data_IF_770157097989
#
_entry.id   IF_770157097989
#
_cell.length_a   1.000
_cell.length_b   1.000
_cell.length_c   1.000
_cell.angle_alpha   90.00
_cell.angle_beta   90.00
_cell.angle_gamma   90.00
#
_symmetry.space_group_name_H-M   'P 1'
#
loop_
_entity.id
_entity.type
_entity.pdbx_description
1 polymer ?
2 non-polymer ?
3 non-polymer ?
4 water ?
#
# COMPACT_ATOMS: atom_id res chain seq x y z
N UNK A 1 -8.26 15.36 10.56
CA UNK A 1 -8.48 14.03 9.94
C UNK A 1 -8.13 12.88 10.91
N UNK A 2 -8.90 11.79 10.90
CA UNK A 2 -8.70 10.68 11.82
C UNK A 2 -7.64 9.71 11.29
N UNK A 3 -6.69 9.36 12.15
CA UNK A 3 -5.78 8.26 11.83
C UNK A 3 -5.31 7.53 13.08
N UNK A 4 -4.84 6.31 12.92
CA UNK A 4 -4.09 5.60 13.97
C UNK A 4 -2.58 5.53 13.68
N UNK A 5 -1.81 5.62 14.72
CA UNK A 5 -0.39 5.45 14.62
C UNK A 5 -0.10 3.97 14.82
N UNK A 6 0.66 3.39 13.86
CA UNK A 6 1.03 2.01 13.90
C UNK A 6 2.52 1.86 13.58
N UNK A 7 3.14 0.76 14.01
CA UNK A 7 4.53 0.50 13.72
C UNK A 7 4.67 -0.93 13.18
N UNK A 8 5.51 -1.17 12.14
CA UNK A 8 5.79 -2.52 11.61
C UNK A 8 7.29 -2.78 11.78
N UNK A 9 7.66 -4.01 12.12
CA UNK A 9 9.03 -4.49 11.93
C UNK A 9 9.30 -4.68 10.44
N UNK A 10 10.53 -4.98 10.07
CA UNK A 10 10.85 -5.28 8.69
C UNK A 10 10.07 -6.56 8.28
N UNK A 11 9.56 -6.58 7.07
CA UNK A 11 8.69 -7.65 6.63
C UNK A 11 9.20 -8.09 5.30
N UNK A 12 8.89 -9.32 4.93
CA UNK A 12 9.12 -9.81 3.59
C UNK A 12 7.79 -9.81 2.87
N UNK A 13 7.78 -9.21 1.67
CA UNK A 13 6.61 -9.14 0.83
C UNK A 13 6.87 -9.87 -0.49
N UNK A 14 5.88 -10.65 -0.88
CA UNK A 14 5.95 -11.48 -2.05
C UNK A 14 4.82 -11.06 -2.95
N UNK A 15 5.12 -10.84 -4.22
CA UNK A 15 4.10 -10.45 -5.17
C UNK A 15 4.70 -10.08 -6.51
N UNK A 16 4.07 -9.08 -7.15
CA UNK A 16 4.47 -8.65 -8.48
C UNK A 16 4.46 -7.16 -8.52
N UNK A 17 5.58 -6.59 -8.92
CA UNK A 17 5.75 -5.16 -9.09
C UNK A 17 5.76 -4.79 -10.57
N UNK A 18 4.97 -3.81 -10.97
CA UNK A 18 5.03 -3.22 -12.30
C UNK A 18 5.44 -1.75 -12.12
N UNK A 19 5.94 -1.16 -13.20
CA UNK A 19 6.49 0.18 -13.19
C UNK A 19 5.83 0.98 -14.28
N UNK A 20 5.34 2.19 -13.92
CA UNK A 20 4.60 3.07 -14.86
C UNK A 20 5.29 4.40 -14.88
N UNK A 21 5.04 5.23 -15.87
CA UNK A 21 5.42 6.65 -15.70
C UNK A 21 4.51 7.28 -14.62
N UNK A 22 5.11 8.03 -13.67
CA UNK A 22 4.34 8.76 -12.66
C UNK A 22 3.11 9.36 -13.34
N UNK A 23 1.92 8.90 -12.94
CA UNK A 23 0.78 8.95 -13.85
C UNK A 23 -0.48 9.72 -13.47
N UNK A 24 -0.90 10.57 -14.42
CA UNK A 24 -2.29 11.01 -14.53
C UNK A 24 -3.12 9.84 -15.13
N UNK A 25 -2.40 8.88 -15.72
CA UNK A 25 -2.98 7.66 -16.28
C UNK A 25 -2.65 6.44 -15.41
N UNK A 26 -1.92 6.66 -14.31
CA UNK A 26 -1.43 5.58 -13.47
C UNK A 26 -2.60 4.78 -12.96
N UNK A 27 -3.70 5.47 -12.60
CA UNK A 27 -4.80 4.76 -11.97
C UNK A 27 -5.38 3.78 -12.96
N UNK A 28 -5.41 4.16 -14.24
CA UNK A 28 -5.88 3.24 -15.29
C UNK A 28 -5.01 1.95 -15.41
N UNK A 29 -3.69 2.12 -15.40
CA UNK A 29 -2.78 0.98 -15.41
C UNK A 29 -2.90 0.12 -14.15
N UNK A 30 -3.07 0.75 -13.00
CA UNK A 30 -3.22 0.02 -11.75
C UNK A 30 -4.49 -0.81 -11.80
N UNK A 31 -5.59 -0.22 -12.27
CA UNK A 31 -6.82 -0.99 -12.48
C UNK A 31 -6.54 -2.21 -13.33
N UNK A 32 -5.92 -2.00 -14.48
CA UNK A 32 -5.63 -3.10 -15.38
C UNK A 32 -4.74 -4.19 -14.77
N UNK A 33 -3.83 -3.76 -13.91
CA UNK A 33 -2.86 -4.65 -13.28
C UNK A 33 -3.56 -5.49 -12.24
N UNK A 34 -4.44 -4.88 -11.45
CA UNK A 34 -5.34 -5.64 -10.57
C UNK A 34 -6.17 -6.65 -11.35
N UNK A 35 -6.78 -6.18 -12.43
CA UNK A 35 -7.64 -7.04 -13.28
C UNK A 35 -6.85 -8.25 -13.77
N UNK A 36 -5.63 -8.01 -14.26
CA UNK A 36 -4.76 -9.07 -14.76
C UNK A 36 -4.31 -10.04 -13.71
N UNK A 37 -3.95 -9.50 -12.55
CA UNK A 37 -3.51 -10.38 -11.45
C UNK A 37 -4.67 -11.29 -11.00
N UNK A 38 -5.88 -10.76 -10.96
CA UNK A 38 -6.99 -11.64 -10.58
C UNK A 38 -7.22 -12.66 -11.69
N UNK A 39 -7.17 -12.18 -12.94
CA UNK A 39 -7.55 -12.98 -14.05
C UNK A 39 -6.55 -14.09 -14.23
N UNK A 40 -5.26 -13.80 -14.01
CA UNK A 40 -4.29 -14.84 -14.20
C UNK A 40 -4.08 -15.73 -12.92
N UNK A 41 -4.88 -15.55 -11.87
CA UNK A 41 -4.76 -16.47 -10.74
C UNK A 41 -3.64 -16.04 -9.80
N UNK A 42 -3.05 -14.87 -10.08
CA UNK A 42 -1.98 -14.39 -9.20
C UNK A 42 -2.52 -14.02 -7.82
N UNK A 43 -3.62 -13.30 -7.74
CA UNK A 43 -4.17 -12.96 -6.42
C UNK A 43 -4.42 -14.24 -5.60
N UNK A 44 -5.09 -15.22 -6.21
CA UNK A 44 -5.39 -16.44 -5.48
C UNK A 44 -4.13 -17.10 -4.99
N UNK A 45 -3.14 -17.13 -5.86
CA UNK A 45 -1.90 -17.80 -5.53
C UNK A 45 -1.15 -17.05 -4.37
N UNK A 46 -1.16 -15.71 -4.38
CA UNK A 46 -0.52 -14.93 -3.30
C UNK A 46 -1.25 -15.08 -1.99
N UNK A 47 -2.58 -15.20 -2.08
CA UNK A 47 -3.36 -15.37 -0.88
C UNK A 47 -2.95 -16.63 -0.11
N UNK A 48 -2.52 -17.68 -0.83
CA UNK A 48 -2.09 -18.91 -0.19
C UNK A 48 -0.88 -18.69 0.63
N UNK A 49 -0.04 -17.85 0.10
CA UNK A 49 1.27 -17.55 0.69
C UNK A 49 1.23 -16.59 1.82
N UNK A 50 0.11 -15.92 2.03
CA UNK A 50 0.03 -14.89 3.08
C UNK A 50 0.28 -15.57 4.43
N UNK A 51 1.34 -15.13 5.11
CA UNK A 51 1.68 -15.73 6.40
C UNK A 51 1.01 -15.06 7.57
N UNK A 52 0.12 -14.12 7.29
CA UNK A 52 -0.57 -13.43 8.38
C UNK A 52 0.03 -12.18 9.02
N UNK A 53 1.25 -11.80 8.68
CA UNK A 53 1.89 -10.63 9.33
C UNK A 53 1.05 -9.40 9.21
N UNK A 54 0.53 -9.15 8.02
CA UNK A 54 -0.56 -8.24 7.77
C UNK A 54 -1.76 -8.99 7.12
N UNK A 55 -2.97 -8.75 7.63
CA UNK A 55 -4.13 -9.49 7.15
C UNK A 55 -4.63 -8.80 5.90
N UNK A 56 -4.52 -9.44 4.75
CA UNK A 56 -5.02 -8.83 3.51
C UNK A 56 -3.96 -8.72 2.43
N UNK A 57 -4.36 -8.11 1.32
CA UNK A 57 -3.49 -7.93 0.20
C UNK A 57 -3.05 -6.46 0.18
N UNK A 58 -1.76 -6.23 -0.01
CA UNK A 58 -1.19 -4.89 -0.16
C UNK A 58 -1.11 -4.42 -1.61
N UNK A 59 -1.46 -3.15 -1.81
CA UNK A 59 -1.14 -2.45 -3.03
C UNK A 59 -0.16 -1.33 -2.69
N UNK A 60 1.09 -1.60 -2.91
CA UNK A 60 2.18 -0.66 -2.55
C UNK A 60 2.56 0.26 -3.67
N UNK A 61 2.67 1.53 -3.34
CA UNK A 61 3.27 2.47 -4.24
C UNK A 61 4.74 2.66 -3.84
N UNK A 62 5.64 2.29 -4.75
CA UNK A 62 7.07 2.30 -4.51
C UNK A 62 7.75 3.33 -5.37
N UNK A 63 8.38 4.35 -4.75
CA UNK A 63 9.08 5.35 -5.57
C UNK A 63 10.30 4.70 -6.23
N UNK A 64 10.58 5.02 -7.49
CA UNK A 64 11.77 4.51 -8.15
C UNK A 64 12.76 5.70 -8.21
N UNK A 65 14.06 5.41 -8.23
CA UNK A 65 15.09 6.46 -8.22
C UNK A 65 15.24 7.16 -9.59
N UNK A 66 14.59 6.65 -10.62
CA UNK A 66 14.61 7.32 -11.92
C UNK A 66 13.36 8.19 -12.05
N UNK A 67 12.60 8.31 -10.95
CA UNK A 67 11.44 9.17 -10.92
C UNK A 67 10.14 8.45 -11.22
N UNK A 68 10.22 7.35 -11.96
CA UNK A 68 9.04 6.50 -12.23
C UNK A 68 8.31 6.04 -10.98
N UNK A 69 7.13 5.44 -11.17
CA UNK A 69 6.36 4.99 -10.03
C UNK A 69 6.02 3.53 -10.24
N UNK A 70 6.28 2.71 -9.24
CA UNK A 70 5.93 1.29 -9.27
C UNK A 70 4.77 1.05 -8.35
N UNK A 71 4.00 0.02 -8.71
CA UNK A 71 2.92 -0.42 -7.89
C UNK A 71 3.17 -1.88 -7.74
N UNK A 72 3.09 -2.34 -6.50
CA UNK A 72 3.28 -3.77 -6.24
C UNK A 72 2.07 -4.34 -5.55
N UNK A 73 1.58 -5.42 -6.10
CA UNK A 73 0.53 -6.18 -5.43
C UNK A 73 1.24 -7.32 -4.70
N UNK A 74 1.01 -7.42 -3.40
CA UNK A 74 1.79 -8.32 -2.59
C UNK A 74 1.09 -8.76 -1.33
N UNK A 75 1.62 -9.83 -0.71
CA UNK A 75 1.29 -10.24 0.68
C UNK A 75 2.54 -10.42 1.51
N UNK A 76 2.43 -10.36 2.85
CA UNK A 76 3.51 -10.70 3.75
C UNK A 76 3.66 -12.20 3.61
N UNK A 77 4.87 -12.63 3.33
CA UNK A 77 5.18 -14.04 3.14
C UNK A 77 6.49 -14.33 3.80
N UNK A 78 7.11 -15.45 3.43
CA UNK A 78 8.26 -15.94 4.18
C UNK A 78 9.46 -16.22 3.30
N UNK A 79 9.24 -16.72 2.10
CA UNK A 79 10.38 -17.26 1.36
C UNK A 79 10.88 -16.44 0.15
N UNK A 80 12.20 -16.44 -0.03
CA UNK A 80 12.83 -16.07 -1.30
C UNK A 80 12.86 -17.31 -2.22
N UNK A 81 12.26 -18.40 -1.73
CA UNK A 81 12.01 -19.60 -2.52
C UNK A 81 11.03 -19.32 -3.66
N UNK A 82 10.37 -18.16 -3.62
CA UNK A 82 9.38 -17.76 -4.62
C UNK A 82 9.95 -16.87 -5.72
N UNK A 83 11.23 -16.54 -5.61
CA UNK A 83 11.90 -15.61 -6.53
C UNK A 83 11.83 -16.03 -7.99
N UNK A 84 11.65 -17.33 -8.20
CA UNK A 84 11.50 -17.84 -9.54
C UNK A 84 10.28 -17.21 -10.20
N UNK A 85 9.16 -17.17 -9.49
CA UNK A 85 7.95 -16.67 -10.09
C UNK A 85 7.67 -15.21 -9.66
N UNK A 86 8.10 -14.84 -8.45
CA UNK A 86 7.65 -13.59 -7.83
C UNK A 86 8.76 -12.65 -7.49
N UNK A 87 8.40 -11.37 -7.48
CA UNK A 87 9.22 -10.33 -6.82
C UNK A 87 9.13 -10.47 -5.30
N UNK A 88 10.24 -10.32 -4.63
CA UNK A 88 10.26 -10.41 -3.21
C UNK A 88 11.02 -9.19 -2.72
N UNK A 89 10.42 -8.37 -1.85
CA UNK A 89 11.12 -7.27 -1.28
C UNK A 89 11.07 -7.32 0.24
N UNK A 90 11.95 -6.53 0.84
CA UNK A 90 11.92 -6.30 2.25
C UNK A 90 11.26 -4.93 2.41
N UNK A 91 10.24 -4.84 3.25
CA UNK A 91 9.56 -3.58 3.59
C UNK A 91 10.17 -3.14 4.91
N UNK A 92 10.98 -2.08 4.84
CA UNK A 92 11.78 -1.70 5.97
C UNK A 92 10.89 -1.13 7.03
N UNK A 93 11.30 -1.43 8.26
CA UNK A 93 10.56 -1.14 9.46
C UNK A 93 10.21 0.35 9.54
N UNK A 94 9.02 0.69 10.01
CA UNK A 94 8.65 2.12 10.00
C UNK A 94 7.43 2.31 10.87
N UNK A 95 7.22 3.54 11.33
CA UNK A 95 5.95 3.95 11.89
C UNK A 95 5.09 4.47 10.75
N UNK A 96 3.77 4.53 10.96
CA UNK A 96 2.80 4.91 9.95
C UNK A 96 1.68 5.73 10.56
N UNK A 97 1.10 6.63 9.76
CA UNK A 97 -0.24 7.12 9.95
C UNK A 97 -1.13 6.19 9.18
N UNK A 98 -2.10 5.57 9.86
CA UNK A 98 -2.96 4.60 9.17
C UNK A 98 -4.34 5.21 9.13
N UNK A 99 -4.80 5.39 7.89
CA UNK A 99 -6.14 5.95 7.61
C UNK A 99 -7.12 4.91 7.08
N UNK A 100 -8.43 5.15 7.22
CA UNK A 100 -9.45 4.26 6.70
C UNK A 100 -10.25 4.92 5.61
N UNK A 101 -10.39 4.18 4.51
CA UNK A 101 -11.34 4.51 3.46
C UNK A 101 -12.46 3.50 3.47
N UNK A 102 -13.65 4.01 3.69
CA UNK A 102 -14.82 3.16 3.77
C UNK A 102 -15.68 3.45 2.57
N UNK A 103 -16.01 2.39 1.88
CA UNK A 103 -16.80 2.48 0.66
C UNK A 103 -16.29 1.44 -0.32
N UNK A 104 -17.02 1.34 -1.44
CA UNK A 104 -16.70 0.43 -2.53
C UNK A 104 -15.39 0.78 -3.16
N UNK A 105 -14.62 -0.25 -3.47
CA UNK A 105 -13.33 -0.09 -4.15
C UNK A 105 -13.59 0.02 -5.67
N UNK A 106 -12.80 0.85 -6.37
CA UNK A 106 -11.69 1.68 -5.89
C UNK A 106 -12.10 3.10 -5.50
N UNK A 107 -13.34 3.49 -5.76
CA UNK A 107 -13.76 4.89 -5.64
C UNK A 107 -13.49 5.46 -4.27
N UNK A 108 -13.83 4.72 -3.22
CA UNK A 108 -13.63 5.22 -1.87
C UNK A 108 -12.20 5.39 -1.55
N UNK A 109 -11.38 4.54 -2.13
CA UNK A 109 -9.95 4.57 -1.86
C UNK A 109 -9.30 5.73 -2.55
N UNK A 110 -9.64 5.90 -3.81
CA UNK A 110 -9.14 7.04 -4.56
C UNK A 110 -9.46 8.36 -3.89
N UNK A 111 -10.71 8.53 -3.47
CA UNK A 111 -11.14 9.76 -2.85
C UNK A 111 -10.45 10.00 -1.50
N UNK A 112 -10.40 8.94 -0.69
CA UNK A 112 -9.71 9.02 0.63
C UNK A 112 -8.22 9.35 0.41
N UNK A 113 -7.63 8.73 -0.60
CA UNK A 113 -6.21 9.02 -0.91
C UNK A 113 -5.96 10.49 -1.27
N UNK A 114 -6.91 11.13 -1.96
CA UNK A 114 -6.82 12.56 -2.19
C UNK A 114 -6.86 13.32 -0.85
N UNK A 115 -7.80 13.00 0.00
CA UNK A 115 -7.84 13.67 1.28
C UNK A 115 -6.57 13.48 2.09
N UNK A 116 -6.04 12.25 2.11
CA UNK A 116 -4.84 11.91 2.86
C UNK A 116 -3.70 12.80 2.36
N UNK A 117 -3.52 12.87 1.05
CA UNK A 117 -2.35 13.56 0.54
C UNK A 117 -2.46 15.02 0.88
N UNK A 118 -3.66 15.55 0.81
CA UNK A 118 -3.83 16.92 1.17
C UNK A 118 -3.55 17.13 2.67
N UNK A 119 -4.00 16.19 3.52
CA UNK A 119 -3.80 16.29 4.95
C UNK A 119 -2.33 16.22 5.31
N UNK A 120 -1.65 15.23 4.74
CA UNK A 120 -0.25 15.02 5.14
C UNK A 120 0.73 16.11 4.59
N UNK A 121 0.27 17.00 3.72
CA UNK A 121 1.14 18.08 3.20
C UNK A 121 1.58 19.03 4.29
N UNK A 122 0.85 19.06 5.41
CA UNK A 122 1.23 19.86 6.61
C UNK A 122 2.33 19.22 7.44
N UNK A 123 2.70 17.99 7.07
CA UNK A 123 3.69 17.21 7.77
C UNK A 123 4.94 16.90 6.89
N UNK A 124 5.47 17.92 6.19
CA UNK A 124 6.54 17.63 5.22
C UNK A 124 7.81 17.06 5.83
N UNK A 125 8.17 17.46 7.03
CA UNK A 125 9.37 16.95 7.66
C UNK A 125 9.16 15.54 8.26
N UNK A 126 7.91 15.08 8.30
CA UNK A 126 7.61 13.84 8.95
C UNK A 126 7.22 12.68 7.97
N UNK A 127 6.66 13.00 6.82
CA UNK A 127 6.43 11.93 5.83
C UNK A 127 7.72 11.51 5.24
N UNK A 128 7.73 10.35 4.58
CA UNK A 128 8.95 9.79 4.09
C UNK A 128 8.77 9.43 2.60
N UNK A 129 9.23 10.32 1.71
CA UNK A 129 8.80 10.28 0.31
C UNK A 129 9.47 9.16 -0.45
N UNK A 130 10.58 8.68 0.10
CA UNK A 130 11.28 7.61 -0.54
C UNK A 130 10.82 6.20 -0.09
N UNK A 131 10.03 6.15 0.99
CA UNK A 131 9.47 4.92 1.56
C UNK A 131 8.17 4.50 0.91
N UNK A 132 7.93 3.19 0.76
CA UNK A 132 6.67 2.82 0.11
C UNK A 132 5.48 3.24 0.99
N UNK A 133 4.34 3.55 0.37
CA UNK A 133 3.10 3.62 1.16
C UNK A 133 2.17 2.66 0.52
N UNK A 134 1.13 2.24 1.22
CA UNK A 134 0.29 1.20 0.65
C UNK A 134 -1.17 1.22 1.12
N UNK A 135 -1.98 0.61 0.24
CA UNK A 135 -3.38 0.20 0.48
C UNK A 135 -3.35 -1.17 1.04
N UNK A 136 -4.18 -1.41 2.07
CA UNK A 136 -4.29 -2.76 2.66
C UNK A 136 -5.72 -3.20 2.54
N UNK A 137 -5.94 -4.32 1.84
CA UNK A 137 -7.28 -4.84 1.52
C UNK A 137 -7.47 -6.11 2.22
N UNK A 138 -8.25 -6.04 3.30
CA UNK A 138 -8.54 -7.22 4.12
C UNK A 138 -9.71 -7.97 3.52
N UNK A 139 -10.01 -9.13 4.07
CA UNK A 139 -11.15 -9.92 3.59
C UNK A 139 -12.44 -9.16 3.71
N UNK A 140 -13.28 -9.30 2.72
CA UNK A 140 -14.61 -8.71 2.75
C UNK A 140 -15.11 -8.49 1.33
N UNK A 141 -16.28 -7.91 1.20
CA UNK A 141 -16.87 -7.60 -0.10
C UNK A 141 -16.46 -6.19 -0.45
N UNK A 142 -15.49 -6.06 -1.33
CA UNK A 142 -15.01 -4.75 -1.73
C UNK A 142 -16.05 -3.96 -2.52
N UNK A 143 -17.22 -4.56 -2.76
CA UNK A 143 -18.31 -3.79 -3.40
C UNK A 143 -19.24 -3.22 -2.35
N UNK A 144 -19.05 -3.59 -1.08
CA UNK A 144 -19.91 -3.09 0.01
C UNK A 144 -19.53 -1.66 0.47
N UNK A 145 -20.53 -0.84 0.71
CA UNK A 145 -20.32 0.52 1.12
C UNK A 145 -19.70 0.57 2.49
N UNK A 146 -19.70 -0.57 3.17
CA UNK A 146 -19.09 -0.66 4.49
C UNK A 146 -17.69 -1.23 4.44
N UNK A 147 -17.29 -1.68 3.29
CA UNK A 147 -15.91 -2.20 3.19
C UNK A 147 -14.88 -1.14 3.57
N UNK A 148 -13.89 -1.53 4.36
CA UNK A 148 -12.81 -0.62 4.76
C UNK A 148 -11.49 -1.03 4.16
N UNK A 149 -10.89 -0.14 3.34
CA UNK A 149 -9.49 -0.22 2.90
C UNK A 149 -8.61 0.64 3.85
N UNK A 150 -7.48 0.11 4.34
CA UNK A 150 -6.57 0.92 5.15
C UNK A 150 -5.52 1.52 4.20
N UNK A 151 -5.11 2.74 4.51
CA UNK A 151 -4.05 3.44 3.81
C UNK A 151 -2.94 3.71 4.85
N UNK A 152 -1.76 3.18 4.57
CA UNK A 152 -0.62 3.25 5.43
C UNK A 152 0.45 4.16 4.84
N UNK A 153 0.70 5.28 5.55
CA UNK A 153 1.65 6.31 5.18
C UNK A 153 2.79 6.37 6.17
N UNK A 154 4.00 6.09 5.71
CA UNK A 154 5.13 6.00 6.64
C UNK A 154 5.50 7.42 7.19
N UNK A 155 5.86 7.48 8.47
CA UNK A 155 6.28 8.73 9.09
C UNK A 155 7.52 8.53 9.92
N UNK A 156 8.27 9.62 10.07
CA UNK A 156 9.43 9.66 10.93
C UNK A 156 9.36 10.90 11.83
N UNK A 157 9.73 10.78 13.09
CA UNK A 157 9.83 11.93 13.99
C UNK A 157 8.52 12.69 14.27
N UNK A 158 7.38 11.99 14.17
CA UNK A 158 6.08 12.66 14.20
C UNK A 158 5.77 13.29 15.55
N UNK A 159 6.35 12.71 16.59
CA UNK A 159 6.19 13.21 17.94
C UNK A 159 6.75 14.62 18.13
N UNK A 160 7.59 15.06 17.18
CA UNK A 160 8.23 16.39 17.27
C UNK A 160 7.44 17.48 16.56
N UNK A 161 6.48 17.07 15.75
CA UNK A 161 5.63 17.99 15.02
C UNK A 161 4.97 18.95 16.00
N UNK A 162 4.91 20.25 15.70
CA UNK A 162 4.56 21.22 16.76
C UNK A 162 3.08 21.08 17.14
N UNK A 163 2.26 20.56 16.21
CA UNK A 163 0.83 20.33 16.42
C UNK A 163 0.54 19.37 17.61
N UNK A 164 1.56 18.62 18.06
CA UNK A 164 1.42 17.68 19.18
C UNK A 164 2.01 18.25 20.51
N UNK A 165 2.26 19.57 20.51
CA UNK A 165 2.90 20.31 21.62
C UNK A 165 2.18 21.64 21.91
X LIG B 1 -8.79 -3.58 -6.11
X LIG B 1 -9.55 -3.77 -7.27
X LIG B 1 -10.31 -4.97 -7.34
X LIG B 1 -10.32 -5.89 -6.34
X LIG B 1 -9.53 -5.67 -5.17
X LIG B 1 -8.75 -4.50 -5.08
X LIG B 1 -8.04 -2.47 -5.97
X LIG B 1 -8.02 -1.50 -6.95
X LIG B 1 -8.76 -1.65 -8.12
X LIG B 1 -9.55 -2.78 -8.25
X LIG B 1 -7.23 -0.40 -6.69
X LIG B 1 -7.16 0.61 -7.66
X LIG B 1 -7.90 0.49 -8.88
X LIG B 1 -8.67 -0.61 -9.09
X LIG B 1 -6.38 1.71 -7.46
X LIG B 1 -10.24 -2.99 -9.50
X LIG B 1 -9.30 -3.25 -10.48
X LIG B 1 -9.68 -3.53 -11.77
X LIG B 1 -11.01 -3.57 -12.02
X LIG B 1 -11.98 -3.33 -11.03
X LIG B 1 -11.63 -3.05 -9.71
X LIG B 1 -7.84 1.55 -9.90
X LIG B 1 -11.17 -7.12 -6.45
X LIG B 1 -5.75 2.06 -6.19
X LIG B 1 -6.76 2.54 -5.16
X LIG B 1 -9.52 -6.63 -4.20
X LIG B 1 -8.87 -6.52 -2.89
X LIG B 1 -9.17 -7.74 -2.03
X LIG B 1 -12.61 -3.24 -8.62
X LIG B 1 -12.26 -2.67 -7.46
X LIG B 1 -13.32 -4.23 -8.51
X LIG B 1 -14.60 -3.90 -8.02
X LIG B 1 -15.56 -4.99 -8.39
X LIG B 1 -10.91 -5.15 -8.24
X LIG B 1 -8.16 -4.31 -4.19
X LIG B 1 -6.65 -0.31 -5.77
X LIG B 1 -9.24 -0.69 -10.02
X LIG B 1 -6.21 2.34 -8.25
X LIG B 1 -8.23 -3.22 -10.24
X LIG B 1 -8.94 -3.71 -12.55
X LIG B 1 -11.35 -3.77 -13.04
X LIG B 1 -13.04 -3.37 -11.32
X LIG B 1 -8.40 1.26 -10.81
X LIG B 1 -6.81 1.76 -10.20
X LIG B 1 -8.25 2.51 -9.55
X LIG B 1 -10.60 -7.93 -6.92
X LIG B 1 -11.54 -7.48 -5.48
X LIG B 1 -12.07 -6.94 -7.06
X LIG B 1 -5.19 1.18 -5.82
X LIG B 1 -4.96 2.85 -6.33
X LIG B 1 -6.28 2.83 -4.21
X LIG B 1 -7.36 3.37 -5.54
X LIG B 1 -7.46 1.71 -4.95
X LIG B 1 -10.01 -7.51 -4.41
X LIG B 1 -9.20 -5.60 -2.36
X LIG B 1 -7.77 -6.42 -3.02
X LIG B 1 -8.77 -8.68 -2.47
X LIG B 1 -8.67 -7.61 -1.06
X LIG B 1 -10.24 -7.85 -1.81
X LIG B 1 -14.55 -3.76 -6.91
X LIG B 1 -14.92 -2.92 -8.44
X LIG B 1 -16.58 -4.61 -8.47
X LIG B 1 -15.55 -5.86 -7.71
X LIG B 1 -15.31 -5.35 -9.40
X LIG C 1 4.25 9.28 3.08
X LIG C 1 5.17 9.11 4.12
X LIG C 1 4.98 9.14 1.73
X LIG C 1 5.43 7.78 1.42
X LIG C 1 4.13 9.83 0.67
X LIG C 1 4.86 9.80 -0.53
X LIG C 1 3.77 10.25 3.16
X LIG C 1 3.47 8.51 3.15
X LIG C 1 4.73 9.26 4.98
X LIG C 1 5.88 9.75 1.83
X LIG C 1 4.66 7.21 1.27
X LIG C 1 3.92 10.86 0.96
X LIG C 1 3.19 9.30 0.54
X LIG C 1 4.59 9.02 -1.05
X LIG D 1 8.37 8.27 14.72
X LIG D 1 7.67 9.36 14.16
X LIG D 1 9.84 8.45 15.12
X LIG D 1 10.04 7.83 16.39
X LIG D 1 10.81 7.89 14.08
X LIG D 1 10.45 6.57 13.73
X LIG D 1 8.31 7.44 14.02
X LIG D 1 7.82 7.95 15.61
X LIG D 1 6.77 9.08 13.89
X LIG D 1 10.04 9.52 15.21
X LIG D 1 9.91 6.87 16.30
X LIG D 1 11.82 7.89 14.48
X LIG D 1 10.80 8.52 13.19
X LIG D 1 11.15 6.18 13.15
X LIG E 1 -6.50 15.96 13.26
X LIG E 1 -7.91 15.99 13.12
X LIG E 1 -6.00 17.35 13.64
X LIG E 1 -5.12 17.21 14.75
X LIG E 1 -5.30 18.08 12.49
X LIG E 1 -6.19 18.32 11.41
X LIG E 1 -6.04 15.66 12.32
X LIG E 1 -6.22 15.25 14.03
X LIG E 1 -8.23 15.13 12.81
X LIG E 1 -6.86 17.95 13.95
X LIG E 1 -4.33 16.72 14.48
X LIG E 1 -4.46 17.48 12.14
X LIG E 1 -4.90 19.02 12.85
X LIG E 1 -5.71 18.78 10.69
X LIG F 1 15.00 -1.49 -9.21
X LIG F 1 13.76 -1.22 -9.83
X LIG F 1 16.08 -1.57 -10.29
X LIG F 1 16.63 -2.88 -10.34
X LIG F 1 15.54 -1.16 -11.67
X LIG F 1 14.75 0.00 -11.62
X LIG F 1 14.94 -2.43 -8.65
X LIG F 1 15.23 -0.68 -8.51
X LIG F 1 13.05 -1.23 -9.16
X LIG F 1 16.86 -0.86 -10.02
X LIG F 1 15.94 -3.50 -10.62
X LIG F 1 14.94 -1.98 -12.07
X LIG F 1 16.37 -1.01 -12.35
X LIG F 1 15.33 0.79 -11.67
#
# INVERSE_FOLDING_TARGET
MEYQLQQLASLTLVGIKETYENGRQAQQHIAGFWQRCYQEGVIADLQLKNNGDLAGILGLCIPELDGKMSYMIAVTGDNSADIAKYDVITLASSKYMVFEAQGAVPKAVQQKMEEVHHYIHQYQANTVKSAPFFELYQDGDTTSEKYITEIWMPVKGLEHHHHHH
RHQ C1 C2 C3 C4 C5 C6 O1 C7 C8 C9 C10 C11 C12 C13 N1 C14 C15 C16 C17 C18 C19 C20 C21 C22 C23 N2 C24 C25 C26 O27 O2 C28 C29 H31 H61 H101 H131 HN11 H151 H161 H171 H181 H201 H202 H203 H211 H212 H213 H221 H222 H231 H232 H233 HN21 H241 H242 H251 H252 H253 H281 H282 H291 H292 H293
GOL C1 O1 C2 O2 C3 O3 H11 H12 HO1 H2 HO2 H31 H32 HO3
GOL C1 O1 C2 O2 C3 O3 H11 H12 HO1 H2 HO2 H31 H32 HO3
GOL C1 O1 C2 O2 C3 O3 H11 H12 HO1 H2 HO2 H31 H32 HO3
GOL C1 O1 C2 O2 C3 O3 H11 H12 HO1 H2 HO2 H31 H32 HO3
#
